data_IF_791242531805
#
_entry.id   IF_791242531805
#
_cell.length_a   1.000
_cell.length_b   1.000
_cell.length_c   1.000
_cell.angle_alpha   90.00
_cell.angle_beta   90.00
_cell.angle_gamma   90.00
#
_symmetry.space_group_name_H-M   'P 1'
#
loop_
_entity.id
_entity.type
_entity.pdbx_description
1 polymer ?
#
# COMPACT_ATOMS: atom_id res chain seq x y z
N UNK A 1 3.20 4.52 -14.91
CA UNK A 1 1.04 4.81 -14.72
C UNK A 1 1.59 5.07 -13.34
N UNK A 2 0.46 5.43 -12.93
CA UNK A 2 0.04 6.02 -11.87
C UNK A 2 -1.39 5.62 -11.19
N UNK A 3 -1.21 4.59 -9.94
CA UNK A 3 -2.62 4.03 -9.37
C UNK A 3 -3.32 4.72 -8.52
N UNK A 4 -4.51 5.61 -8.61
CA UNK A 4 -4.78 6.49 -7.46
C UNK A 4 -5.51 5.01 -6.52
N UNK A 5 -5.60 4.95 -5.29
CA UNK A 5 -5.77 4.43 -4.10
C UNK A 5 -6.55 5.60 -3.26
N UNK A 6 -6.99 6.66 -3.72
CA UNK A 6 -7.76 7.46 -2.99
C UNK A 6 -9.10 7.31 -3.52
N UNK A 7 -10.09 7.29 -1.93
CA UNK A 7 -11.48 7.18 -1.83
C UNK A 7 -11.93 8.31 -2.27
N UNK A 8 -11.65 9.78 -1.86
CA UNK A 8 -12.23 11.17 -2.43
C UNK A 8 -11.58 11.25 -3.29
N UNK A 9 -11.67 11.73 -4.84
CA UNK A 9 -10.77 11.34 -5.82
C UNK A 9 -11.01 13.43 -6.26
N UNK A 10 -11.08 13.95 -5.53
CA UNK A 10 -11.79 15.18 -5.42
C UNK A 10 -11.53 16.11 -4.56
N UNK A 11 -10.98 17.41 -4.41
CA UNK A 11 -10.98 18.42 -3.03
C UNK A 11 -11.48 19.96 -3.79
N UNK A 12 -12.52 20.71 -2.94
CA UNK A 12 -12.81 21.79 -3.78
C UNK A 12 -11.58 22.80 -3.41
N UNK A 13 -10.89 22.24 -1.99
CA UNK A 13 -10.01 23.45 -1.51
C UNK A 13 -8.42 23.24 -2.31
N UNK A 14 -8.40 22.17 -3.14
CA UNK A 14 -7.36 21.40 -4.26
C UNK A 14 -8.11 21.03 -5.83
N UNK A 15 -8.32 21.89 -6.04
CA UNK A 15 -8.96 21.07 -7.33
C UNK A 15 -7.90 20.27 -8.44
N UNK A 16 -6.96 20.79 -8.34
CA UNK A 16 -5.37 20.40 -9.21
C UNK A 16 -5.49 19.38 -8.33
N UNK A 17 -5.65 18.35 -8.13
CA UNK A 17 -5.10 17.30 -7.69
C UNK A 17 -6.72 16.22 -7.59
N UNK A 18 -7.86 16.89 -8.50
CA UNK A 18 -9.11 16.31 -8.79
C UNK A 18 -8.85 15.05 -10.16
N UNK A 19 -9.62 13.69 -9.93
CA UNK A 19 -8.98 13.08 -10.96
C UNK A 19 -8.86 13.32 -12.11
N UNK A 20 -9.54 14.45 -12.88
CA UNK A 20 -9.71 14.74 -14.09
C UNK A 20 -8.32 15.77 -14.53
N UNK A 21 -8.24 16.63 -13.66
CA UNK A 21 -7.11 17.40 -13.95
C UNK A 21 -5.77 16.72 -13.67
N UNK A 22 -5.44 16.07 -12.29
CA UNK A 22 -4.10 14.99 -12.31
C UNK A 22 -4.12 14.04 -13.12
N UNK A 23 -5.25 13.24 -13.97
CA UNK A 23 -5.05 12.47 -15.17
C UNK A 23 -4.80 13.40 -16.71
N UNK A 24 -5.17 14.33 -16.59
CA UNK A 24 -4.39 15.03 -18.08
C UNK A 24 -3.27 15.50 -17.57
N UNK A 25 -2.82 16.33 -16.46
CA UNK A 25 -1.85 16.66 -16.32
C UNK A 25 -0.73 15.36 -16.31
N UNK A 26 -0.88 13.86 -15.68
CA UNK A 26 -0.28 12.93 -16.16
C UNK A 26 -0.42 12.11 -17.77
N UNK A 27 -1.18 12.47 -18.01
CA UNK A 27 -1.25 11.77 -19.57
C UNK A 27 -0.31 13.04 -20.52
N UNK A 28 0.18 14.23 -20.45
CA UNK A 28 0.97 15.22 -20.82
C UNK A 28 2.15 14.64 -20.73
N UNK A 29 1.94 14.44 -19.48
CA UNK A 29 4.11 13.61 -19.36
C UNK A 29 3.67 12.51 -19.59
N UNK A 30 3.22 11.71 -20.62
CA UNK A 30 3.37 10.53 -21.24
C UNK A 30 2.92 9.69 -20.16
N UNK A 31 2.36 9.71 -18.42
CA UNK A 31 2.43 8.72 -17.36
C UNK A 31 0.53 8.32 -17.54
N UNK A 32 0.21 6.95 -17.80
CA UNK A 32 -1.60 6.75 -17.76
C UNK A 32 -1.57 6.82 -16.20
N UNK A 33 -3.15 7.06 -16.03
CA UNK A 33 -3.37 7.44 -14.69
C UNK A 33 -4.88 6.09 -14.59
N UNK A 34 -5.07 5.56 -13.18
CA UNK A 34 -6.00 5.03 -13.22
C UNK A 34 -6.30 4.78 -11.76
N UNK A 35 -7.66 4.74 -11.54
CA UNK A 35 -8.34 4.46 -10.31
C UNK A 35 -8.43 2.69 -10.19
N UNK A 36 -7.93 2.37 -8.62
CA UNK A 36 -8.76 1.21 -8.42
C UNK A 36 -9.25 1.08 -7.20
N UNK A 37 -10.40 0.97 -6.81
CA UNK A 37 -11.45 1.46 -5.84
C UNK A 37 -11.12 0.22 -5.03
N UNK A 38 -11.10 -0.68 -5.77
CA UNK A 38 -10.60 -2.07 -4.84
C UNK A 38 -9.56 -2.02 -4.06
N UNK A 39 -8.63 -1.36 -3.75
CA UNK A 39 -7.17 -0.80 -3.19
C UNK A 39 -7.53 0.54 -2.50
N UNK A 40 -8.52 1.22 -2.64
CA UNK A 40 -8.67 2.66 -2.64
C UNK A 40 -9.18 2.49 -1.03
N UNK A 41 -8.81 3.52 -0.50
CA UNK A 41 -10.40 4.17 0.89
C UNK A 41 -9.87 3.77 2.29
N UNK A 42 -10.32 4.11 3.43
CA UNK A 42 -10.45 4.27 4.37
C UNK A 42 -11.50 2.95 4.67
N UNK A 43 -10.64 1.73 5.22
CA UNK A 43 -12.02 0.84 5.58
C UNK A 43 -12.75 0.86 7.00
N UNK A 44 -13.68 0.25 6.42
CA UNK A 44 -15.15 0.29 7.76
C UNK A 44 -14.28 -0.84 9.20
N UNK A 45 -14.89 -1.31 10.02
CA UNK A 45 -14.82 -1.73 10.80
C UNK A 45 -14.56 -3.59 10.45
N UNK A 46 -13.32 -3.93 10.38
CA UNK A 46 -13.09 -5.18 10.23
C UNK A 46 -13.63 -6.35 11.16
N UNK A 47 -14.08 -7.60 10.94
CA UNK A 47 -14.04 -8.48 11.76
C UNK A 47 -13.39 -8.82 13.00
N UNK A 48 -14.34 -8.42 14.05
CA UNK A 48 -13.38 -8.49 15.56
C UNK A 48 -13.91 -10.07 15.99
N UNK A 49 -12.90 -10.57 17.11
CA UNK A 49 -11.40 -9.82 16.96
C UNK A 49 -10.63 -10.24 15.41
N UNK A 50 -9.86 -8.99 15.37
CA UNK A 50 -8.87 -8.80 14.48
C UNK A 50 -7.42 -9.74 14.77
N UNK A 51 -6.77 -10.12 14.22
CA UNK A 51 -5.47 -11.21 14.44
C UNK A 51 -4.29 -10.39 14.62
N UNK A 52 -4.69 -9.26 14.56
CA UNK A 52 -3.61 -8.50 14.66
C UNK A 52 -3.91 -7.18 15.60
N UNK A 53 -3.21 -7.79 16.56
CA UNK A 53 -3.64 -6.75 17.96
C UNK A 53 -2.52 -5.51 17.94
N UNK A 54 -1.69 -5.58 17.36
CA UNK A 54 -0.52 -4.98 17.92
C UNK A 54 -0.57 -3.36 17.19
N UNK A 55 -1.41 -3.38 15.91
CA UNK A 55 -2.03 -2.48 15.35
C UNK A 55 -2.61 -1.12 16.44
N UNK A 56 -2.23 -0.26 17.12
CA UNK A 56 -2.78 0.57 17.73
C UNK A 56 -3.77 1.37 17.25
N UNK A 57 -3.93 1.98 16.07
CA UNK A 57 -5.03 2.38 15.32
C UNK A 57 -6.08 1.94 14.55
N UNK A 58 -6.79 1.93 14.91
CA UNK A 58 -7.97 0.48 14.30
C UNK A 58 -8.29 0.81 13.03
N UNK A 59 -7.80 2.18 11.79
CA UNK A 59 -8.52 2.55 10.77
C UNK A 59 -7.06 1.80 9.85
N UNK A 60 -5.90 1.56 10.46
CA UNK A 60 -4.64 0.23 9.93
C UNK A 60 -4.88 -0.93 10.34
N UNK A 61 -5.43 -1.16 11.28
CA UNK A 61 -5.84 -2.37 11.47
C UNK A 61 -7.05 -3.65 10.55
N UNK A 62 -8.19 -2.36 10.21
CA UNK A 62 -9.01 -2.48 9.14
C UNK A 62 -8.47 -3.24 7.87
N UNK A 63 -7.33 -2.11 7.54
CA UNK A 63 -6.95 -2.31 6.10
C UNK A 63 -5.98 -3.34 6.14
N UNK A 64 -5.54 -3.48 7.20
CA UNK A 64 -4.36 -4.71 6.96
C UNK A 64 -5.08 -6.29 6.84
N UNK A 65 -6.60 -6.44 7.60
CA UNK A 65 -7.38 -7.34 7.32
C UNK A 65 -7.72 -7.05 6.19
N UNK A 66 -7.90 -6.24 5.69
CA UNK A 66 -8.59 -5.83 3.83
C UNK A 66 -7.83 -6.30 3.02
N UNK A 67 -6.50 -6.36 3.57
CA UNK A 67 -5.34 -6.58 2.15
C UNK A 67 -5.80 -8.64 2.38
N UNK A 68 -6.44 -9.32 3.19
CA UNK A 68 -6.30 -10.67 3.61
C UNK A 68 -7.83 -11.11 2.47
N UNK A 69 -8.63 -9.62 2.01
CA UNK A 69 -9.90 -10.22 1.17
C UNK A 69 -9.12 -10.24 -0.09
N UNK A 70 -10.51 -11.31 -0.86
CA UNK A 70 -10.49 -11.10 -2.31
C UNK A 70 -10.31 -10.03 -3.08
N UNK A 71 -10.95 -9.30 -2.49
CA UNK A 71 -11.49 -7.77 -3.45
C UNK A 71 -10.04 -7.35 -3.58
N UNK A 72 -9.10 -7.12 -2.10
CA UNK A 72 -7.89 -6.49 -2.37
C UNK A 72 -6.66 -7.43 -3.30
N UNK A 73 -6.69 -8.07 -3.18
CA UNK A 73 -6.16 -9.42 -4.40
C UNK A 73 -6.41 -8.95 -6.04
N UNK A 74 -7.95 -9.12 -5.86
CA UNK A 74 -8.29 -8.33 -7.37
C UNK A 74 -8.24 -7.28 -7.89
N UNK A 75 -7.99 -6.13 -6.88
CA UNK A 75 -7.57 -5.07 -7.36
C UNK A 75 -6.12 -5.06 -7.24
N UNK A 76 -5.20 -5.86 -6.78
CA UNK A 76 -3.62 -5.79 -6.91
C UNK A 76 -3.64 -6.63 -8.54
N UNK A 77 -4.49 -7.71 -8.73
CA UNK A 77 -4.19 -8.40 -9.88
C UNK A 77 -4.38 -7.86 -11.31
N UNK A 78 -5.37 -6.85 -11.09
CA UNK A 78 -6.11 -5.71 -12.13
C UNK A 78 -4.68 -4.64 -12.48
N UNK A 79 -4.37 -4.15 -11.41
CA UNK A 79 -2.76 -3.13 -11.09
C UNK A 79 -1.79 -3.79 -12.24
N UNK A 80 -1.64 -5.36 -11.50
CA UNK A 80 -0.52 -6.59 -11.72
C UNK A 80 -0.87 -6.32 -13.51
N UNK A 81 -1.78 -6.11 -14.12
CA UNK A 81 -1.81 -6.31 -15.64
C UNK A 81 -1.78 -5.76 -16.22
N UNK A 82 -2.06 -4.09 -15.72
CA UNK A 82 -1.78 -2.98 -16.50
C UNK A 82 -0.45 -2.47 -16.38
N UNK A 83 0.25 -3.43 -15.54
CA UNK A 83 1.61 -2.79 -15.77
C UNK A 83 2.44 -3.75 -16.21
N UNK A 84 2.61 -3.30 -17.17
CA UNK A 84 4.05 -4.34 -18.08
C UNK A 84 5.36 -4.52 -16.93
N UNK A 85 6.07 -5.75 -17.36
CA UNK A 85 6.70 -6.22 -16.18
C UNK A 85 7.79 -5.18 -16.44
N UNK A 86 8.28 -3.97 -15.45
CA UNK A 86 9.27 -3.20 -15.30
C UNK A 86 10.34 -3.59 -15.12
N UNK A 87 11.11 -4.08 -16.67
CA UNK A 87 12.87 -3.85 -15.70
C UNK A 87 12.79 -2.65 -15.13
N UNK A 88 12.88 -2.59 -13.86
CA UNK A 88 13.75 -1.62 -13.19
C UNK A 88 15.10 -2.34 -13.89
N UNK A 89 15.68 -0.90 -14.48
CA UNK A 89 17.24 -1.35 -14.79
C UNK A 89 17.64 -0.09 -13.87
N UNK A 90 18.09 -1.25 -12.72
CA UNK A 90 19.10 -1.26 -11.78
C UNK A 90 20.00 -0.40 -12.74
N UNK A 91 20.07 1.11 -12.19
CA UNK A 91 20.98 1.66 -12.30
C UNK A 91 22.46 0.54 -11.82
N UNK A 92 23.56 0.19 -12.16
CA UNK A 92 24.67 -0.78 -12.12
C UNK A 92 25.15 0.04 -11.13
N UNK A 93 25.44 -0.81 -9.57
CA UNK A 93 26.67 -1.47 -9.33
C UNK A 93 26.33 -1.80 -7.56
N UNK A 94 26.78 -3.01 -7.60
CA UNK A 94 27.42 -3.61 -6.07
C UNK A 94 27.17 -2.71 -4.88
N UNK A 95 26.17 -3.53 -4.07
CA UNK A 95 26.07 -3.67 -2.36
C UNK A 95 24.85 -5.11 -2.48
N UNK A 96 25.28 -6.39 -2.56
CA UNK A 96 24.53 -7.15 -1.59
C UNK A 96 25.17 -6.59 -0.45
N UNK A 97 24.08 -6.52 0.25
CA UNK A 97 24.57 -6.48 1.87
C UNK A 97 24.33 -7.93 2.13
N UNK A 98 25.55 -8.43 2.64
CA UNK A 98 25.58 -9.68 3.54
C UNK A 98 25.03 -9.68 4.77
N UNK A 99 23.76 -10.01 4.65
CA UNK A 99 23.38 -10.42 5.83
C UNK A 99 23.72 -11.05 7.27
N UNK A 100 25.04 -10.31 7.75
CA UNK A 100 25.78 -11.14 8.48
C UNK A 100 24.43 -11.70 9.87
N UNK A 101 24.26 -12.60 10.32
CA UNK A 101 23.25 -13.20 11.10
C UNK A 101 23.99 -13.14 12.49
N UNK A 102 23.83 -11.95 12.88
CA UNK A 102 24.39 -11.53 14.25
C UNK A 102 23.38 -10.03 14.86
N UNK A 103 22.44 -10.18 14.85
CA UNK A 103 21.49 -9.25 15.59
C UNK A 103 20.68 -10.46 16.59
N UNK A 104 21.43 -10.32 18.28
CA UNK A 104 21.22 -10.71 19.29
C UNK A 104 19.95 -10.02 19.69
N UNK A 105 19.02 -11.13 19.59
CA UNK A 105 17.61 -11.28 20.05
C UNK A 105 17.44 -10.85 21.67
N UNK A 106 16.90 -9.36 21.90
CA UNK A 106 16.53 -9.37 22.77
C UNK A 106 15.27 -8.28 22.91
N UNK A 107 14.07 -9.25 21.82
CA UNK A 107 12.98 -8.56 21.85
C UNK A 107 12.28 -9.59 22.75
N UNK A 108 11.11 -9.47 23.50
CA UNK A 108 10.49 -10.73 24.44
C UNK A 108 9.18 -10.24 23.25
N UNK A 109 9.14 -11.65 22.51
CA UNK A 109 7.85 -11.46 21.69
C UNK A 109 6.56 -12.04 22.90
N UNK A 110 6.13 -11.19 23.27
CA UNK A 110 4.62 -10.89 23.97
C UNK A 110 4.08 -12.08 23.63
N UNK A 111 3.32 -13.00 24.84
CA UNK A 111 1.77 -13.57 24.13
C UNK A 111 0.86 -13.34 23.24
N UNK A 112 1.03 -12.14 22.60
CA UNK A 112 0.20 -11.69 22.11
C UNK A 112 0.80 -11.61 20.35
N UNK A 113 1.97 -11.83 20.24
CA UNK A 113 2.50 -12.11 18.91
C UNK A 113 3.35 -10.57 18.68
N UNK A 114 3.12 -9.69 19.51
CA UNK A 114 3.49 -8.28 19.15
C UNK A 114 4.97 -7.80 19.40
N UNK A 115 6.18 -7.57 18.26
CA UNK A 115 7.02 -6.81 18.74
C UNK A 115 6.72 -5.14 19.07
N UNK A 116 7.17 -5.06 20.84
CA UNK A 116 6.90 -4.19 21.37
C UNK A 116 8.37 -3.38 21.14
N UNK A 117 9.34 -2.38 20.15
CA UNK A 117 10.30 -1.60 20.07
C UNK A 117 9.85 -0.65 21.07
N UNK A 118 10.49 -0.54 22.16
CA UNK A 118 10.67 0.32 23.28
C UNK A 118 11.47 1.71 22.99
#
# INVERSE_FOLDING_TARGET
>A
MVADVRKLRGSRAMPQFGERRLGAALGRAGIGYVAVPELAGRRGKSVDPSPRPCWRNRGFRNYADHMRTSEFHTGVRKLRWRSPPRSWRTGSAGATPSFSSTFATTGSISSRGCLTMR
#
